data_IF_349842290720
#
_entry.id   IF_349842290720
#
_cell.length_a   1.000
_cell.length_b   1.000
_cell.length_c   1.000
_cell.angle_alpha   90.00
_cell.angle_beta   90.00
_cell.angle_gamma   90.00
#
_symmetry.space_group_name_H-M   'P 1'
#
loop_
_entity.id
_entity.type
_entity.pdbx_description
1 polymer ?
#
# COMPACT_ATOMS: atom_id res chain seq x y z
N UNK A 1 9.67 -31.63 -45.60
CA UNK A 1 10.65 -31.34 -45.25
C UNK A 1 11.26 -31.87 -44.30
N UNK A 2 11.91 -32.96 -44.74
CA UNK A 2 13.11 -33.71 -43.29
C UNK A 2 14.63 -32.57 -43.46
N UNK A 3 14.27 -31.91 -42.06
CA UNK A 3 15.76 -31.36 -41.67
C UNK A 3 16.31 -32.14 -41.48
N UNK A 4 17.77 -32.48 -42.09
CA UNK A 4 19.00 -33.23 -41.52
C UNK A 4 19.69 -32.74 -40.39
N UNK A 5 19.56 -34.41 -39.38
CA UNK A 5 20.52 -33.78 -38.34
C UNK A 5 21.73 -32.89 -38.28
N UNK A 6 22.74 -32.95 -39.54
CA UNK A 6 23.66 -31.51 -40.19
C UNK A 6 23.03 -30.42 -40.02
N UNK A 7 22.29 -30.06 -40.42
CA UNK A 7 21.02 -28.55 -40.80
C UNK A 7 20.71 -27.97 -39.47
N UNK A 8 20.11 -29.06 -38.34
CA UNK A 8 19.65 -28.95 -37.12
C UNK A 8 20.42 -28.38 -36.63
N UNK A 9 21.94 -28.97 -36.05
CA UNK A 9 22.85 -28.45 -35.06
C UNK A 9 23.98 -27.18 -35.81
N UNK A 10 23.63 -27.59 -37.03
CA UNK A 10 24.34 -26.22 -37.81
C UNK A 10 23.25 -25.25 -37.40
N UNK A 11 21.79 -24.82 -37.34
CA UNK A 11 21.18 -24.20 -37.01
C UNK A 11 21.13 -24.09 -35.21
N UNK A 12 21.06 -24.85 -34.51
CA UNK A 12 21.26 -24.92 -32.68
C UNK A 12 22.69 -23.99 -32.73
N UNK A 13 23.51 -23.71 -33.50
CA UNK A 13 24.51 -23.18 -33.03
C UNK A 13 24.64 -21.80 -33.71
N UNK A 14 24.68 -21.51 -35.35
CA UNK A 14 24.55 -20.21 -35.60
C UNK A 14 23.46 -19.25 -35.16
N UNK A 15 22.37 -19.88 -35.12
CA UNK A 15 21.18 -19.23 -34.16
C UNK A 15 21.97 -17.71 -33.14
N UNK A 16 22.22 -18.85 -32.26
CA UNK A 16 22.66 -18.14 -30.89
C UNK A 16 24.00 -16.82 -31.12
N UNK A 17 24.95 -17.46 -32.25
CA UNK A 17 25.87 -16.44 -32.86
C UNK A 17 25.59 -15.49 -33.06
N UNK A 18 24.21 -15.59 -34.53
CA UNK A 18 24.26 -14.32 -35.16
C UNK A 18 23.28 -13.82 -34.20
N UNK A 19 22.60 -14.10 -33.33
CA UNK A 19 21.79 -13.24 -31.83
C UNK A 19 22.84 -12.57 -31.30
N UNK A 20 23.95 -12.83 -30.88
CA UNK A 20 25.31 -12.21 -30.14
C UNK A 20 25.98 -10.95 -31.29
N UNK A 21 26.27 -11.59 -32.55
CA UNK A 21 27.15 -10.77 -33.48
C UNK A 21 25.89 -9.22 -33.93
N UNK A 22 24.52 -9.84 -34.00
CA UNK A 22 23.50 -8.52 -33.92
C UNK A 22 23.50 -7.63 -32.72
N UNK A 23 23.69 -8.45 -31.83
CA UNK A 23 23.94 -7.42 -30.02
C UNK A 23 25.03 -6.55 -30.25
N UNK A 24 26.01 -7.03 -30.60
CA UNK A 24 27.14 -6.43 -30.95
C UNK A 24 27.21 -5.07 -32.27
N UNK A 25 26.62 -5.07 -33.13
CA UNK A 25 26.83 -4.79 -34.15
C UNK A 25 26.57 -3.52 -34.21
N UNK A 26 25.76 -3.08 -32.92
CA UNK A 26 25.26 -1.40 -32.81
C UNK A 26 23.69 -1.16 -33.89
N UNK A 27 23.52 -2.53 -34.69
CA UNK A 27 22.37 -2.42 -35.26
C UNK A 27 21.27 -1.93 -34.82
N UNK A 28 21.16 -2.44 -32.96
CA UNK A 28 19.66 -2.28 -32.05
C UNK A 28 20.15 -1.46 -31.56
N UNK A 29 19.27 -0.22 -31.54
CA UNK A 29 19.83 1.35 -31.23
C UNK A 29 19.11 0.78 -29.50
N UNK A 30 19.86 1.49 -29.00
CA UNK A 30 18.86 1.87 -27.61
C UNK A 30 18.54 3.11 -27.19
N UNK A 31 18.39 3.64 -28.20
CA UNK A 31 17.57 5.26 -28.32
C UNK A 31 16.64 5.22 -27.83
N UNK A 32 16.16 5.65 -26.45
CA UNK A 32 14.56 6.05 -26.10
C UNK A 32 13.69 7.22 -27.08
N UNK A 33 14.58 7.84 -28.18
CA UNK A 33 13.66 8.90 -28.78
C UNK A 33 13.44 8.07 -30.14
N UNK A 34 13.42 6.57 -30.30
CA UNK A 34 12.98 6.04 -31.83
C UNK A 34 12.66 4.39 -31.47
N UNK A 35 10.54 4.65 -31.36
CA UNK A 35 10.40 3.72 -31.13
C UNK A 35 10.89 2.20 -31.53
N UNK A 36 10.33 1.05 -31.27
CA UNK A 36 10.47 -0.11 -31.87
C UNK A 36 10.12 -0.40 -33.08
N UNK A 37 11.06 -1.49 -33.91
CA UNK A 37 10.42 -1.84 -35.62
C UNK A 37 9.20 -2.63 -35.10
N UNK A 38 8.01 -2.51 -35.65
CA UNK A 38 6.88 -2.82 -36.04
C UNK A 38 6.69 -4.31 -35.23
N UNK A 39 7.57 -5.21 -35.74
CA UNK A 39 7.86 -6.72 -35.17
C UNK A 39 8.05 -7.07 -34.20
N UNK A 40 9.31 -6.04 -33.24
CA UNK A 40 9.75 -6.08 -32.28
C UNK A 40 8.95 -5.79 -31.21
N UNK A 41 7.80 -4.75 -31.76
CA UNK A 41 7.20 -3.84 -31.24
C UNK A 41 5.63 -4.94 -30.51
N UNK A 42 5.47 -5.75 -31.42
CA UNK A 42 4.32 -6.45 -31.68
C UNK A 42 4.45 -7.26 -30.61
N UNK A 43 6.31 -7.84 -30.82
CA UNK A 43 6.34 -9.07 -30.12
C UNK A 43 6.65 -9.07 -28.66
N UNK A 44 7.11 -7.79 -28.17
CA UNK A 44 7.66 -7.61 -26.60
C UNK A 44 5.73 -7.49 -25.93
N UNK A 45 4.48 -6.49 -26.80
CA UNK A 45 3.29 -6.36 -26.41
C UNK A 45 2.53 -7.90 -26.24
N UNK A 46 2.68 -8.08 -26.93
CA UNK A 46 2.26 -10.17 -27.16
C UNK A 46 3.12 -11.11 -26.23
N UNK A 47 4.13 -10.84 -25.43
CA UNK A 47 4.88 -11.40 -24.51
C UNK A 47 4.56 -11.00 -23.10
N UNK A 48 4.70 -9.66 -23.25
CA UNK A 48 3.75 -9.07 -21.70
C UNK A 48 2.30 -9.93 -21.46
N UNK A 49 1.93 -9.61 -22.77
CA UNK A 49 0.19 -9.95 -22.35
C UNK A 49 -0.23 -11.59 -22.13
N UNK A 50 0.69 -12.77 -22.62
CA UNK A 50 0.68 -14.05 -22.85
C UNK A 50 1.25 -13.96 -21.29
N UNK A 51 2.26 -13.35 -20.69
CA UNK A 51 2.98 -13.67 -19.03
C UNK A 51 2.24 -13.41 -18.57
N UNK A 52 1.36 -11.99 -18.22
CA UNK A 52 0.55 -11.57 -17.37
C UNK A 52 -1.28 -12.65 -17.18
N UNK A 53 -1.11 -12.89 -18.58
CA UNK A 53 -2.22 -14.13 -18.60
C UNK A 53 -2.18 -15.32 -17.83
N UNK A 54 -0.84 -15.77 -18.39
CA UNK A 54 -0.65 -16.78 -17.54
C UNK A 54 -0.39 -16.41 -15.89
N UNK A 55 0.53 -16.01 -15.64
CA UNK A 55 0.47 -15.27 -13.78
C UNK A 55 -0.49 -15.59 -13.23
N UNK A 56 -1.69 -14.72 -13.88
CA UNK A 56 -3.07 -14.41 -13.15
C UNK A 56 -3.78 -15.44 -13.39
N UNK A 57 -3.36 -17.06 -13.91
CA UNK A 57 -4.48 -17.86 -13.23
C UNK A 57 -4.80 -18.80 -12.14
N UNK A 58 -3.74 -18.51 -11.25
CA UNK A 58 -3.74 -18.79 -9.76
C UNK A 58 -4.31 -18.01 -9.02
N UNK A 59 -4.17 -16.63 -9.54
CA UNK A 59 -4.90 -15.40 -8.35
C UNK A 59 -6.64 -15.62 -8.61
N UNK A 60 -6.99 -14.98 -6.87
CA UNK A 60 -8.38 -14.92 -6.95
C UNK A 60 -8.74 -13.37 -6.99
N UNK A 61 -9.37 -13.21 -6.81
CA UNK A 61 -9.68 -11.34 -6.59
C UNK A 61 -10.70 -11.49 -5.28
N UNK A 62 -10.28 -11.06 -4.37
CA UNK A 62 -11.55 -10.75 -3.42
C UNK A 62 -12.38 -9.89 -3.58
N UNK A 63 -13.48 -9.62 -3.06
CA UNK A 63 -14.50 -8.76 -3.32
C UNK A 63 -13.90 -7.13 -3.05
N UNK A 64 -14.09 -6.34 -4.64
CA UNK A 64 -13.68 -5.04 -4.14
C UNK A 64 -14.38 -4.07 -4.24
N UNK A 65 -15.80 -4.49 -3.51
CA UNK A 65 -16.94 -3.28 -3.25
C UNK A 65 -16.84 -2.67 -2.20
N UNK A 66 -15.54 -2.72 -1.16
CA UNK A 66 -15.73 -2.42 0.16
C UNK A 66 -15.48 -0.72 -0.05
N UNK A 67 -15.85 0.26 0.56
CA UNK A 67 -15.55 1.65 -0.04
C UNK A 67 -14.10 1.83 0.80
N UNK A 68 -13.84 1.41 2.09
CA UNK A 68 -12.79 1.58 3.13
C UNK A 68 -11.36 1.35 2.04
N UNK A 69 -11.51 0.59 0.94
CA UNK A 69 -10.41 -0.12 -0.03
C UNK A 69 -9.91 1.60 -1.26
N UNK A 70 -10.87 2.65 -1.11
CA UNK A 70 -11.12 3.32 -2.23
C UNK A 70 -9.53 4.57 -1.31
N UNK A 71 -9.97 5.07 0.06
CA UNK A 71 -9.35 6.28 0.14
C UNK A 71 -7.78 5.97 0.55
N UNK A 72 -7.01 4.77 1.10
CA UNK A 72 -5.89 4.74 0.98
C UNK A 72 -4.80 4.32 -0.32
N UNK A 73 -5.72 3.71 -1.23
CA UNK A 73 -5.35 3.65 -2.48
C UNK A 73 -5.49 4.62 -3.53
N UNK A 74 -6.05 5.73 -3.10
CA UNK A 74 -6.20 6.52 -4.04
C UNK A 74 -5.60 8.10 -3.45
N UNK A 75 -4.71 7.86 -2.10
CA UNK A 75 -3.81 8.64 -1.61
C UNK A 75 -2.31 7.85 -2.37
N UNK A 76 -2.17 6.83 -2.36
CA UNK A 76 -1.31 6.12 -2.97
C UNK A 76 -1.02 6.46 -4.66
N UNK A 77 -1.95 6.27 -5.49
CA UNK A 77 -2.23 6.81 -6.82
C UNK A 77 -1.31 8.05 -7.15
N UNK A 78 -2.06 8.98 -5.98
CA UNK A 78 -1.71 10.46 -6.77
C UNK A 78 -0.39 10.25 -5.58
N UNK A 79 0.54 10.03 -5.28
CA UNK A 79 1.69 10.29 -4.73
C UNK A 79 2.51 9.76 -5.61
N UNK A 80 2.39 8.26 -6.05
CA UNK A 80 3.34 7.20 -6.66
C UNK A 80 2.91 7.08 -8.08
N UNK A 81 1.72 7.02 -8.27
CA UNK A 81 1.59 6.42 -9.74
C UNK A 81 0.89 7.50 -10.92
N UNK A 82 0.27 8.35 -10.41
CA UNK A 82 0.08 10.09 -11.19
C UNK A 82 0.51 10.50 -12.40
N UNK A 83 2.09 10.30 -11.31
CA UNK A 83 3.24 11.12 -11.93
C UNK A 83 3.23 10.51 -13.42
N UNK A 84 3.21 9.29 -13.71
CA UNK A 84 3.35 8.79 -14.95
C UNK A 84 1.73 8.00 -16.08
N UNK A 85 1.43 7.87 -14.91
CA UNK A 85 -0.18 7.75 -15.90
C UNK A 85 -1.20 8.89 -15.56
N UNK A 86 -0.90 9.80 -15.24
CA UNK A 86 -1.93 11.02 -15.05
C UNK A 86 -3.24 10.76 -13.94
N UNK A 87 -3.68 11.86 -13.71
CA UNK A 87 -5.39 11.90 -12.86
C UNK A 87 -6.70 12.79 -13.41
N UNK A 88 -7.59 12.64 -13.22
CA UNK A 88 -8.79 13.85 -13.23
C UNK A 88 -7.91 15.00 -13.19
N UNK A 89 -7.35 14.81 -12.10
CA UNK A 89 -6.55 16.69 -11.92
C UNK A 89 -5.42 16.72 -12.15
N UNK A 90 -4.71 15.74 -13.11
CA UNK A 90 -3.43 15.93 -14.03
C UNK A 90 -3.05 15.26 -14.98
N UNK A 91 -2.66 16.13 -16.11
CA UNK A 91 -2.84 15.06 -17.19
C UNK A 91 -1.01 15.05 -17.35
N UNK A 92 -0.87 14.23 -17.92
CA UNK A 92 0.90 13.18 -18.47
C UNK A 92 1.67 14.35 -18.86
N UNK A 93 2.61 14.58 -17.82
CA UNK A 93 3.50 15.49 -18.67
C UNK A 93 4.14 15.49 -20.39
N UNK A 94 4.70 15.97 -21.00
CA UNK A 94 5.33 16.13 -22.54
C UNK A 94 6.27 15.30 -21.97
N UNK A 95 7.27 14.96 -20.38
CA UNK A 95 8.21 14.06 -20.43
C UNK A 95 8.11 12.58 -20.64
N UNK A 96 7.13 12.65 -19.82
CA UNK A 96 6.52 11.57 -19.93
C UNK A 96 5.77 10.83 -21.07
N UNK A 97 5.04 11.30 -21.38
CA UNK A 97 4.23 11.25 -23.17
C UNK A 97 5.37 10.85 -24.36
N UNK A 98 6.90 11.41 -23.64
CA UNK A 98 8.12 10.92 -24.60
C UNK A 98 8.65 9.21 -24.22
N UNK A 99 7.99 9.06 -22.53
CA UNK A 99 9.16 7.61 -22.91
C UNK A 99 8.75 6.49 -23.86
N UNK A 100 9.65 5.58 -23.70
CA UNK A 100 9.36 4.56 -24.82
C UNK A 100 9.17 2.99 -23.74
N UNK A 101 8.20 2.20 -23.21
CA UNK A 101 6.99 2.62 -24.18
C UNK A 101 6.30 3.94 -23.27
N UNK A 102 5.59 4.63 -23.96
CA UNK A 102 4.36 6.07 -23.35
C UNK A 102 3.99 4.93 -22.04
N UNK A 103 3.57 5.15 -20.73
CA UNK A 103 2.86 4.58 -19.48
C UNK A 103 1.53 4.72 -19.91
N UNK A 104 0.39 4.25 -20.30
CA UNK A 104 -0.31 4.29 -20.25
C UNK A 104 -1.65 5.45 -20.15
N UNK A 105 -2.59 5.72 -20.24
CA UNK A 105 -3.64 6.12 -19.56
C UNK A 105 -4.76 5.02 -18.48
N UNK A 106 -4.57 5.17 -17.62
CA UNK A 106 -5.45 3.89 -16.65
C UNK A 106 -6.84 3.95 -16.77
N UNK A 107 -7.36 4.93 -17.21
CA UNK A 107 -8.69 5.27 -17.18
C UNK A 107 -9.41 4.87 -18.77
N UNK A 108 -8.12 4.97 -19.30
CA UNK A 108 -8.60 3.71 -20.75
C UNK A 108 -8.33 2.34 -20.53
N UNK A 109 -7.10 2.02 -20.10
CA UNK A 109 -6.42 0.74 -20.15
C UNK A 109 -7.11 -0.13 -19.12
N UNK A 110 -7.32 -0.06 -18.39
CA UNK A 110 -7.68 -0.60 -17.07
C UNK A 110 -9.28 -1.74 -17.44
N UNK A 111 -9.98 -0.89 -17.96
CA UNK A 111 -11.25 -1.73 -18.42
C UNK A 111 -10.86 -3.10 -19.23
N UNK A 112 -10.06 -2.99 -20.14
CA UNK A 112 -8.87 -3.98 -21.09
C UNK A 112 -8.35 -4.97 -19.90
N UNK A 113 -8.03 -5.20 -18.99
CA UNK A 113 -7.56 -6.35 -18.19
C UNK A 113 -8.53 -6.60 -17.28
N UNK A 114 -8.41 -7.80 -16.71
CA UNK A 114 -9.17 -8.87 -15.88
C UNK A 114 -8.29 -8.69 -14.58
N UNK A 115 -9.22 -8.35 -13.16
CA UNK A 115 -8.88 -8.15 -11.70
C UNK A 115 -7.51 -9.00 -11.22
N UNK A 116 -7.09 -9.72 -11.66
CA UNK A 116 -6.40 -10.81 -11.17
C UNK A 116 -5.00 -10.37 -12.38
N UNK A 117 -5.56 -9.83 -13.25
CA UNK A 117 -4.26 -9.29 -14.71
C UNK A 117 -4.08 -8.11 -14.07
N UNK A 118 -4.94 -7.53 -13.29
CA UNK A 118 -4.57 -5.77 -13.04
C UNK A 118 -3.84 -5.89 -11.49
N UNK A 119 -3.69 -7.42 -10.60
CA UNK A 119 -3.22 -7.37 -9.36
C UNK A 119 -1.67 -7.78 -9.89
N UNK A 120 -1.55 -8.61 -11.05
CA UNK A 120 -0.32 -8.98 -11.44
C UNK A 120 0.76 -7.99 -11.80
N UNK A 121 -0.10 -7.17 -12.63
CA UNK A 121 0.30 -6.00 -13.54
C UNK A 121 0.73 -4.79 -11.91
N UNK A 122 0.23 -4.68 -10.97
CA UNK A 122 0.62 -3.55 -9.99
C UNK A 122 1.32 -4.46 -9.02
N UNK A 123 1.23 -5.70 -8.94
CA UNK A 123 1.87 -6.51 -7.59
C UNK A 123 3.67 -6.74 -8.44
N UNK A 124 3.78 -6.95 -9.43
CA UNK A 124 5.27 -7.45 -10.07
C UNK A 124 5.49 -5.92 -10.65
N UNK A 125 4.97 -4.96 -11.30
CA UNK A 125 5.44 -4.23 -12.40
C UNK A 125 5.68 -4.82 -13.93
N UNK A 126 5.80 -4.35 -14.27
CA UNK A 126 6.43 -4.74 -16.09
C UNK A 126 7.85 -4.43 -16.44
N UNK A 127 8.55 -5.66 -16.71
CA UNK A 127 9.47 -5.64 -16.78
C UNK A 127 10.42 -4.84 -18.30
N UNK A 128 11.70 -4.28 -17.66
CA UNK A 128 12.15 -3.83 -18.93
C UNK A 128 11.16 -2.66 -19.33
N UNK A 129 10.56 -1.80 -18.53
CA UNK A 129 9.97 -0.11 -18.79
C UNK A 129 9.74 0.10 -17.00
N UNK A 130 9.53 1.69 -17.20
CA UNK A 130 9.44 2.23 -15.94
C UNK A 130 8.21 2.21 -15.43
N UNK A 131 7.51 0.93 -15.33
CA UNK A 131 6.57 0.59 -14.19
C UNK A 131 7.51 -0.79 -13.03
N UNK A 132 7.60 0.00 -11.88
CA UNK A 132 8.21 -1.14 -11.00
C UNK A 132 6.68 -1.91 -10.52
N UNK A 133 7.23 -3.15 -9.90
CA UNK A 133 6.46 -3.50 -9.05
C UNK A 133 6.32 -2.81 -7.14
N UNK A 134 5.19 -3.47 -6.46
CA UNK A 134 4.37 -2.85 -5.56
C UNK A 134 5.73 -2.94 -4.19
N UNK A 135 6.07 -1.49 -3.46
CA UNK A 135 7.47 -2.15 -2.95
C UNK A 135 7.09 -2.47 -1.88
N UNK A 136 6.12 -2.83 -0.94
CA UNK A 136 5.89 -4.01 -0.18
C UNK A 136 5.05 -5.33 -0.45
N UNK A 137 6.44 -6.49 -1.15
CA UNK A 137 5.56 -7.97 -1.69
C UNK A 137 5.39 -8.61 -0.66
N UNK A 138 4.95 -8.37 0.69
CA UNK A 138 4.11 -9.00 1.20
C UNK A 138 2.79 -8.20 1.54
N UNK A 139 2.36 -7.31 0.92
CA UNK A 139 1.09 -6.48 1.28
C UNK A 139 -0.31 -6.58 0.24
N UNK A 140 -0.61 -7.74 -0.09
CA UNK A 140 -1.70 -8.22 -0.98
C UNK A 140 -3.04 -7.33 -1.46
N UNK A 141 -3.05 -7.63 -0.06
CA UNK A 141 -4.39 -6.51 0.48
C UNK A 141 -4.07 -4.71 -0.11
N UNK A 142 -3.12 -4.26 0.05
CA UNK A 142 -2.82 -2.98 -0.68
C UNK A 142 -3.08 -3.48 -2.04
N UNK A 143 -2.13 -4.14 -3.08
CA UNK A 143 -2.33 -4.21 -4.10
C UNK A 143 -4.23 -4.58 -4.95
N UNK A 144 -4.82 -5.42 -3.98
CA UNK A 144 -6.19 -5.24 -4.24
C UNK A 144 -6.69 -4.28 -3.87
N UNK A 145 -6.43 -3.39 -2.86
CA UNK A 145 -7.45 -1.92 -2.34
C UNK A 145 -6.86 -1.07 -4.17
N UNK A 146 -5.80 -1.13 -4.36
CA UNK A 146 -5.54 -0.31 -5.76
C UNK A 146 -6.08 -1.41 -6.82
N UNK A 147 -6.87 -2.30 -7.07
CA UNK A 147 -6.90 -2.92 -8.13
C UNK A 147 -8.44 -2.52 -7.91
N UNK A 148 -9.30 -2.07 -6.77
CA UNK A 148 -10.78 -1.77 -6.57
C UNK A 148 -10.22 -0.44 -6.83
N UNK A 149 -9.84 0.55 -6.61
CA UNK A 149 -9.35 1.89 -7.32
C UNK A 149 -9.36 2.10 -8.72
N UNK A 150 -8.50 1.80 -8.85
CA UNK A 150 -8.39 1.43 -10.65
C UNK A 150 -9.78 1.13 -10.92
N UNK A 151 -10.31 0.09 -10.50
CA UNK A 151 -11.74 -0.26 -11.54
C UNK A 151 -12.83 1.34 -11.17
N UNK A 152 -12.26 2.11 -10.23
CA UNK A 152 -13.41 3.09 -9.87
C UNK A 152 -12.93 4.53 -10.63
N UNK A 153 -11.40 4.46 -10.57
CA UNK A 153 -10.76 5.70 -11.38
C UNK A 153 -11.68 6.18 -12.57
N UNK A 154 -12.10 5.44 -13.97
CA UNK A 154 -12.47 6.00 -15.29
C UNK A 154 -13.83 6.58 -14.79
N UNK A 155 -14.56 6.39 -13.68
CA UNK A 155 -15.93 6.72 -13.39
C UNK A 155 -15.61 8.48 -12.39
N UNK A 156 -14.54 8.72 -11.83
CA UNK A 156 -14.24 9.64 -11.20
C UNK A 156 -14.32 10.80 -11.64
N UNK A 157 -14.85 12.07 -11.21
CA UNK A 157 -14.76 13.01 -12.02
C UNK A 157 -13.19 13.41 -11.40
N UNK A 158 -12.94 15.07 -11.25
CA UNK A 158 -11.91 16.06 -10.52
C UNK A 158 -12.35 15.93 -8.94
N UNK A 159 -13.74 16.22 -8.84
CA UNK A 159 -14.04 16.50 -7.29
C UNK A 159 -14.08 14.93 -7.01
N UNK A 160 -14.39 13.72 -7.15
CA UNK A 160 -14.89 12.40 -6.51
C UNK A 160 -12.65 11.90 -6.36
N UNK A 161 -12.36 12.29 -7.29
CA UNK A 161 -11.43 11.67 -7.48
C UNK A 161 -10.12 12.64 -5.84
N UNK A 162 -10.57 13.72 -5.99
CA UNK A 162 -9.82 14.82 -5.03
C UNK A 162 -10.30 14.71 -3.78
N UNK A 163 -11.55 14.40 -3.14
CA UNK A 163 -12.31 13.81 -2.07
C UNK A 163 -11.54 12.66 -1.83
N UNK A 164 -11.36 11.59 -2.52
CA UNK A 164 -11.22 9.91 -2.16
C UNK A 164 -9.52 10.84 -1.82
N UNK A 165 -8.50 10.62 -3.07
CA UNK A 165 -7.18 10.66 -2.86
C UNK A 165 -7.05 12.15 -1.82
N UNK A 166 -7.46 13.04 -1.52
CA UNK A 166 -6.91 13.77 -0.37
C UNK A 166 -6.26 14.90 0.00
N UNK A 167 -6.00 14.73 -1.86
CA UNK A 167 -4.66 16.20 -2.35
C UNK A 167 -5.67 17.49 -2.56
N UNK A 168 -5.52 18.52 -1.52
CA UNK A 168 -5.62 20.26 -1.92
C UNK A 168 -4.15 20.55 -2.90
N UNK A 169 -3.77 21.09 -3.95
CA UNK A 169 -2.71 21.93 -4.27
C UNK A 169 -2.82 23.11 -4.09
N UNK A 170 -2.63 23.34 -2.30
CA UNK A 170 -2.67 24.45 -1.98
C UNK A 170 -0.73 25.13 -1.93
N UNK A 171 -0.49 26.18 -2.57
CA UNK A 171 0.52 26.52 -2.89
C UNK A 171 1.25 27.01 -1.41
N UNK A 172 2.08 25.88 -0.29
CA UNK A 172 2.50 26.17 0.87
C UNK A 172 3.64 26.55 1.16
N UNK A 173 3.60 27.46 1.69
CA UNK A 173 5.52 28.41 1.56
C UNK A 173 6.84 27.65 2.37
N UNK A 174 6.86 26.33 2.92
CA UNK A 174 7.77 25.88 2.93
C UNK A 174 7.77 24.24 3.53
N UNK A 175 8.75 23.65 2.82
CA UNK A 175 9.09 22.35 2.46
C UNK A 175 8.64 21.32 3.52
N UNK A 176 8.53 21.80 4.98
CA UNK A 176 7.57 21.13 6.28
C UNK A 176 6.09 20.91 6.12
N UNK A 177 5.83 22.06 5.44
CA UNK A 177 4.23 22.10 5.56
C UNK A 177 3.73 21.56 4.45
N UNK A 178 4.49 21.56 3.13
CA UNK A 178 4.21 20.41 2.37
C UNK A 178 4.05 18.85 2.60
N UNK A 179 5.23 18.72 3.38
CA UNK A 179 5.34 16.88 3.87
C UNK A 179 4.09 17.08 4.23
N UNK A 180 3.59 17.58 5.46
CA UNK A 180 2.15 17.51 6.72
C UNK A 180 1.26 17.40 5.56
N UNK A 181 1.29 18.45 4.75
CA UNK A 181 -0.03 18.22 3.74
C UNK A 181 -0.52 16.84 2.75
N UNK A 182 1.09 15.94 2.83
CA UNK A 182 0.60 15.54 2.00
C UNK A 182 0.28 13.79 2.98
N UNK A 183 0.98 13.94 4.35
CA UNK A 183 0.76 13.11 5.30
C UNK A 183 -1.43 13.21 6.23
N UNK A 184 -1.02 14.41 6.03
CA UNK A 184 -3.18 14.89 6.13
C UNK A 184 -3.98 14.64 5.21
N UNK A 185 -3.61 14.68 3.76
CA UNK A 185 -4.28 13.83 2.55
C UNK A 185 -4.47 12.90 3.35
N UNK A 186 -4.13 11.64 3.70
CA UNK A 186 -4.84 10.39 4.55
C UNK A 186 -5.23 10.61 5.62
N UNK A 187 -4.06 11.49 6.53
CA UNK A 187 -4.19 10.95 8.50
C UNK A 187 -5.14 12.26 8.91
N UNK A 188 -5.50 13.21 8.09
CA UNK A 188 -6.54 14.33 8.73
C UNK A 188 -7.73 13.44 9.39
N UNK A 189 -8.02 14.03 10.66
CA UNK A 189 -8.76 13.43 11.41
C UNK A 189 -10.28 13.53 11.02
N UNK A 190 -10.35 14.19 10.18
CA UNK A 190 -11.93 14.87 9.07
C UNK A 190 -12.12 14.01 7.84
N UNK A 191 -11.19 13.13 7.70
CA UNK A 191 -11.27 12.36 6.51
C UNK A 191 -11.70 11.27 7.01
N UNK A 192 -10.61 10.45 8.29
CA UNK A 192 -11.23 9.09 8.76
C UNK A 192 -12.83 9.22 9.19
N UNK A 193 -12.89 8.39 8.93
CA UNK A 193 -14.14 7.67 8.64
C UNK A 193 -14.43 6.53 9.61
N UNK A 194 -15.54 6.24 10.43
CA UNK A 194 -15.31 5.08 11.10
C UNK A 194 -15.05 3.78 10.63
N UNK A 195 -14.96 3.52 9.61
CA UNK A 195 -14.20 1.85 9.06
C UNK A 195 -13.14 2.32 8.08
N UNK A 196 -12.33 3.06 8.54
CA UNK A 196 -11.11 3.87 7.79
C UNK A 196 -10.04 2.80 7.95
N UNK A 197 -9.50 2.09 6.84
CA UNK A 197 -8.37 1.72 7.15
C UNK A 197 -7.01 2.53 7.13
N UNK A 198 -7.25 3.70 7.40
CA UNK A 198 -6.23 4.46 7.47
C UNK A 198 -6.53 5.02 9.16
N UNK A 199 -4.73 4.83 9.58
CA UNK A 199 -5.11 5.71 11.11
C UNK A 199 -4.74 6.64 11.82
N UNK A 200 -5.84 6.88 12.63
CA UNK A 200 -5.31 7.96 13.44
C UNK A 200 -3.88 8.45 13.87
N UNK A 201 -3.29 9.47 13.76
CA UNK A 201 -2.14 9.77 14.92
C UNK A 201 -2.29 10.69 15.88
N UNK A 202 -3.23 11.58 15.42
CA UNK A 202 -3.45 12.89 16.54
C UNK A 202 -3.28 11.87 18.13
N UNK A 203 -2.65 12.76 18.84
CA UNK A 203 -2.31 12.52 20.34
C UNK A 203 -1.43 11.03 20.36
N UNK A 204 -0.93 10.09 19.24
CA UNK A 204 -0.55 9.29 19.80
C UNK A 204 0.83 9.14 20.38
N UNK A 205 1.65 8.42 20.33
CA UNK A 205 3.09 8.63 21.17
C UNK A 205 4.07 9.10 20.52
N UNK A 206 5.08 10.00 20.76
CA UNK A 206 5.73 10.37 19.73
C UNK A 206 6.82 9.66 19.47
N UNK A 207 7.46 8.61 20.64
CA UNK A 207 8.65 7.50 20.37
C UNK A 207 8.26 6.74 19.39
N UNK A 208 6.41 6.46 19.51
CA UNK A 208 6.26 5.31 18.29
C UNK A 208 6.06 5.56 17.02
N UNK A 209 5.56 6.77 17.11
CA UNK A 209 5.38 7.54 15.66
C UNK A 209 6.79 7.70 15.42
N UNK A 210 7.93 8.07 15.34
CA UNK A 210 9.26 8.11 15.30
C UNK A 210 9.57 6.62 14.72
N UNK A 211 9.46 5.69 15.80
CA UNK A 211 10.28 4.62 15.56
C UNK A 211 9.11 3.74 14.11
N UNK A 212 8.06 3.59 14.25
CA UNK A 212 7.20 3.50 12.83
C UNK A 212 7.73 4.03 11.40
N UNK A 213 7.99 5.58 11.56
CA UNK A 213 7.81 6.48 10.45
C UNK A 213 9.96 6.29 9.93
N UNK A 214 10.44 5.47 10.35
CA UNK A 214 11.64 5.33 10.61
C UNK A 214 11.70 3.45 10.36
N UNK A 215 10.85 2.68 10.47
CA UNK A 215 10.78 1.45 10.03
C UNK A 215 10.03 1.59 8.25
N UNK A 216 8.92 2.24 8.19
CA UNK A 216 8.63 2.26 6.85
C UNK A 216 9.89 2.56 6.10
N UNK A 217 10.78 3.73 6.49
CA UNK A 217 11.45 4.28 5.56
C UNK A 217 12.76 3.86 5.38
N UNK A 218 13.13 2.49 6.22
CA UNK A 218 13.88 1.65 6.04
C UNK A 218 13.27 0.40 5.58
N UNK A 219 12.05 -0.13 4.74
CA UNK A 219 11.16 -0.76 4.73
C UNK A 219 10.83 -2.31 5.43
N UNK A 220 11.78 -2.21 6.91
CA UNK A 220 11.19 -2.85 7.95
C UNK A 220 10.03 -3.26 8.38
N UNK A 221 9.05 -2.15 7.85
CA UNK A 221 7.39 -2.39 8.32
C UNK A 221 6.95 -1.98 7.23
N UNK A 222 6.74 -3.45 6.80
CA UNK A 222 6.04 -3.59 5.30
C UNK A 222 4.86 -2.93 5.00
N UNK A 223 4.54 -1.61 3.87
CA UNK A 223 3.30 -1.10 3.47
C UNK A 223 3.92 -0.35 2.58
N UNK A 224 3.39 -0.56 1.43
CA UNK A 224 3.64 0.05 0.24
C UNK A 224 3.29 1.73 -0.35
N UNK A 225 1.95 1.84 0.52
CA UNK A 225 1.18 3.26 1.19
C UNK A 225 1.98 4.13 1.27
N UNK A 226 3.00 3.56 2.95
CA UNK A 226 3.70 4.68 3.44
C UNK A 226 4.57 4.38 3.06
N UNK A 227 5.35 3.38 2.39
CA UNK A 227 6.66 3.51 2.19
C UNK A 227 6.96 4.51 0.68
N UNK A 228 5.75 4.75 0.15
CA UNK A 228 5.83 5.80 -0.95
C UNK A 228 5.40 6.49 -0.24
N UNK A 229 4.67 7.11 1.20
CA UNK A 229 4.66 8.43 1.44
C UNK A 229 6.03 9.15 1.98
N UNK A 230 6.64 8.14 3.10
CA UNK A 230 7.46 8.47 3.79
C UNK A 230 9.06 8.25 3.51
N UNK A 231 8.89 7.10 2.32
CA UNK A 231 10.24 6.67 1.51
C UNK A 231 11.79 7.79 1.35
N UNK A 232 11.33 8.90 0.64
CA UNK A 232 12.15 9.76 0.77
C UNK A 232 12.68 10.88 2.05
N UNK A 233 11.88 10.52 2.96
CA UNK A 233 11.65 11.78 4.23
C UNK A 233 12.93 11.27 4.70
N UNK A 234 13.64 12.90 5.52
CA UNK A 234 14.80 12.89 5.92
C UNK A 234 14.13 12.85 7.53
N UNK A 235 15.62 12.13 8.28
CA UNK A 235 15.07 12.15 9.95
C UNK A 235 14.52 12.92 10.95
N UNK A 236 15.33 14.45 10.83
CA UNK A 236 14.78 15.25 11.24
C UNK A 236 13.41 16.01 10.85
N UNK A 237 12.81 15.35 9.60
CA UNK A 237 11.41 15.51 9.49
C UNK A 237 10.33 14.33 9.95
N UNK A 238 11.00 13.89 9.87
CA UNK A 238 10.50 12.24 10.64
C UNK A 238 10.43 12.80 12.15
N UNK A 239 11.38 13.13 12.81
CA UNK A 239 11.00 13.89 14.03
C UNK A 239 10.48 15.02 14.38
N UNK A 240 9.93 15.95 13.27
CA UNK A 240 8.84 16.83 13.69
C UNK A 240 7.80 16.71 13.05
N UNK A 241 7.60 15.77 12.41
CA UNK A 241 6.33 14.71 12.13
C UNK A 241 5.53 14.16 13.48
N UNK A 242 6.62 13.53 13.79
CA UNK A 242 6.35 12.82 14.94
C UNK A 242 6.02 13.42 16.32
N UNK A 243 6.42 14.41 16.30
CA UNK A 243 6.14 15.88 17.58
C UNK A 243 5.13 15.98 17.30
N UNK A 244 4.61 16.91 16.26
CA UNK A 244 3.73 17.33 15.43
C UNK A 244 2.15 16.56 15.75
N UNK A 245 1.88 15.13 15.26
CA UNK A 245 0.96 14.64 16.01
C UNK A 245 0.81 13.85 16.89
N UNK A 246 2.17 13.91 17.80
CA UNK A 246 2.00 13.36 19.15
C UNK A 246 1.06 14.95 19.80
N UNK A 247 1.74 15.97 19.54
CA UNK A 247 0.67 17.03 20.24
C UNK A 247 -0.25 17.44 19.95
N UNK A 248 -0.79 17.08 18.85
CA UNK A 248 -2.23 17.36 18.38
C UNK A 248 -3.19 16.73 19.52
N UNK A 249 -4.70 17.47 20.02
CA UNK A 249 -5.70 16.89 20.91
C UNK A 249 -5.89 15.51 20.34
N UNK A 250 -6.17 14.56 20.85
CA UNK A 250 -6.86 13.38 20.41
C UNK A 250 -8.05 13.39 20.40
N UNK A 251 -8.75 13.38 19.21
CA UNK A 251 -10.14 13.20 18.76
C UNK A 251 -11.16 12.31 19.89
N UNK A 252 -12.55 12.64 19.84
CA UNK A 252 -13.49 11.94 20.35
C UNK A 252 -13.23 10.70 19.93
N UNK A 253 -13.38 9.32 20.01
CA UNK A 253 -13.84 7.89 19.12
C UNK A 253 -15.21 8.22 18.38
N UNK A 254 -14.75 7.69 17.08
CA UNK A 254 -15.93 8.12 15.53
C UNK A 254 -17.21 6.83 16.63
N UNK A 255 -17.88 7.30 17.16
CA UNK A 255 -19.15 6.72 17.92
C UNK A 255 -19.84 5.61 16.81
N UNK A 256 -19.89 4.46 16.74
CA UNK A 256 -20.21 3.13 15.82
C UNK A 256 -21.55 2.95 16.89
N UNK A 257 -22.65 2.39 16.26
CA UNK A 257 -23.55 1.33 17.08
C UNK A 257 -23.29 0.02 16.99
N UNK A 258 -22.12 -0.63 17.64
CA UNK A 258 -21.18 -1.68 17.39
C UNK A 258 -22.28 -3.02 18.47
N UNK A 259 -22.02 -4.27 18.44
CA UNK A 259 -22.99 -4.73 19.38
C UNK A 259 -22.52 -4.49 20.33
N UNK A 260 -23.51 -4.38 21.82
CA UNK A 260 -22.58 -4.49 23.15
C UNK A 260 -21.90 -5.72 23.45
N UNK A 261 -22.50 -6.85 22.95
CA UNK A 261 -22.08 -7.77 23.50
C UNK A 261 -20.97 -7.81 22.74
N UNK A 262 -20.82 -7.90 21.69
CA UNK A 262 -19.38 -8.25 21.04
C UNK A 262 -18.22 -7.30 21.58
N UNK A 263 -18.42 -5.82 21.98
CA UNK A 263 -17.17 -4.55 22.93
C UNK A 263 -17.36 -5.43 24.30
N UNK A 264 -18.60 -5.86 24.98
CA UNK A 264 -17.89 -6.43 26.27
C UNK A 264 -17.13 -7.68 26.30
N UNK A 265 -17.36 -8.56 25.25
CA UNK A 265 -16.25 -9.41 24.91
C UNK A 265 -15.19 -9.04 24.30
N UNK A 266 -14.87 -7.90 23.97
CA UNK A 266 -13.65 -7.08 23.22
C UNK A 266 -12.88 -6.54 24.80
N UNK A 267 -13.51 -6.17 25.53
CA UNK A 267 -13.55 -6.00 26.66
C UNK A 267 -12.39 -6.92 27.80
N UNK A 268 -13.27 -7.96 27.68
CA UNK A 268 -12.76 -8.90 28.88
C UNK A 268 -11.25 -9.58 28.53
N UNK A 269 -11.12 -9.19 27.05
CA UNK A 269 -10.22 -9.88 26.45
C UNK A 269 -9.05 -8.71 26.51
N UNK A 270 -9.12 -7.91 26.06
CA UNK A 270 -8.46 -6.67 26.44
C UNK A 270 -7.77 -6.57 27.83
N UNK A 271 -8.80 -6.70 28.96
CA UNK A 271 -8.58 -5.99 30.63
C UNK A 271 -7.55 -7.76 30.68
N UNK A 272 -8.40 -8.93 30.91
CA UNK A 272 -7.83 -9.84 31.63
C UNK A 272 -6.97 -11.11 30.39
N UNK A 273 -7.19 -10.85 29.17
CA UNK A 273 -6.55 -11.62 28.37
C UNK A 273 -7.25 -13.08 28.47
N UNK A 274 -7.10 -14.17 27.56
CA UNK A 274 -7.51 -15.43 27.87
C UNK A 274 -6.69 -16.64 28.11
N UNK A 275 -5.97 -17.22 29.14
CA UNK A 275 -4.89 -17.99 29.32
C UNK A 275 -4.56 -19.15 28.59
N UNK A 276 -5.96 -19.71 28.26
CA UNK A 276 -6.48 -21.05 27.78
C UNK A 276 -5.89 -20.97 26.23
N UNK A 277 -5.97 -19.89 25.67
CA UNK A 277 -5.70 -19.31 24.02
C UNK A 277 -4.46 -18.73 24.08
N UNK A 278 -3.33 -18.38 25.49
CA UNK A 278 -2.39 -17.81 25.59
C UNK A 278 -2.39 -16.22 24.84
N UNK A 279 -3.56 -16.01 25.00
CA UNK A 279 -4.06 -14.46 24.54
C UNK A 279 -3.43 -13.45 25.95
N UNK A 280 -2.53 -12.60 25.65
CA UNK A 280 -2.17 -11.76 27.11
C UNK A 280 -2.95 -10.52 27.22
N UNK A 281 -3.76 -10.02 28.23
CA UNK A 281 -4.05 -8.86 28.47
C UNK A 281 -3.78 -7.84 27.77
N UNK A 282 -4.12 -7.04 26.49
CA UNK A 282 -3.56 -5.90 26.02
C UNK A 282 -3.07 -4.72 26.77
N UNK A 283 -4.37 -4.60 27.65
CA UNK A 283 -4.01 -2.97 28.44
C UNK A 283 -3.02 -3.48 29.57
N UNK A 284 -2.42 -4.26 29.43
CA UNK A 284 -1.19 -4.85 30.52
C UNK A 284 0.07 -3.97 30.11
N UNK A 285 0.13 -3.96 28.49
CA UNK A 285 0.91 -3.70 27.80
C UNK A 285 0.93 -1.76 27.10
N UNK A 286 -0.54 -2.05 26.38
CA UNK A 286 -0.89 -1.01 25.74
C UNK A 286 -1.30 0.09 26.78
N UNK A 287 -1.41 1.51 26.71
CA UNK A 287 -2.40 2.01 27.53
C UNK A 287 -1.74 2.12 29.02
N UNK A 288 -0.91 1.46 29.48
CA UNK A 288 -0.90 1.51 31.00
C UNK A 288 0.34 2.76 31.27
N UNK A 289 -0.10 3.29 32.42
CA UNK A 289 0.13 4.29 32.84
C UNK A 289 1.59 4.29 32.97
N UNK A 290 2.90 4.64 32.65
CA UNK A 290 4.32 4.82 33.08
C UNK A 290 4.64 3.90 32.08
N UNK A 291 3.68 3.17 30.95
CA UNK A 291 4.37 1.98 30.26
C UNK A 291 5.28 2.51 29.25
N UNK A 292 5.95 1.57 28.24
CA UNK A 292 6.64 1.61 27.78
C UNK A 292 6.06 2.85 26.45
N UNK A 293 6.96 3.58 26.07
CA UNK A 293 5.91 4.58 25.01
C UNK A 293 6.27 4.08 24.03
N UNK A 294 7.07 3.49 23.20
CA UNK A 294 6.99 3.13 21.62
C UNK A 294 5.97 1.81 22.16
N UNK A 295 5.30 1.41 22.31
CA UNK A 295 3.64 0.88 22.55
C UNK A 295 2.54 1.46 22.11
N UNK A 296 1.89 1.63 20.98
CA UNK A 296 1.01 2.41 20.25
C UNK A 296 -0.31 2.38 21.45
N UNK A 297 -0.79 3.80 21.27
CA UNK A 297 -2.29 3.93 21.76
C UNK A 297 -3.13 3.75 20.98
N UNK A 298 -4.41 2.47 21.37
CA UNK A 298 -5.18 1.55 20.94
C UNK A 298 -6.24 2.09 20.72
N UNK A 299 -6.73 3.10 21.58
CA UNK A 299 -7.91 3.97 22.40
C UNK A 299 -8.01 4.52 20.81
N UNK A 300 -9.43 4.73 20.38
CA UNK A 300 -9.73 5.66 19.33
C UNK A 300 -9.34 5.19 18.29
N UNK A 301 -8.86 4.16 17.44
CA UNK A 301 -8.49 3.60 16.33
C UNK A 301 -9.75 3.18 15.96
N UNK A 302 -10.09 3.51 13.82
CA UNK A 302 -10.62 2.43 13.72
C UNK A 302 -10.81 0.90 13.66
N UNK A 303 -11.96 0.40 14.02
CA UNK A 303 -12.39 -0.94 14.43
C UNK A 303 -11.15 -1.65 13.22
N UNK A 304 -11.61 -1.21 11.46
CA UNK A 304 -11.05 -1.11 10.89
C UNK A 304 -9.89 -1.52 10.30
N UNK A 305 -8.86 -0.27 10.77
CA UNK A 305 -7.37 -0.45 11.64
C UNK A 305 -7.06 -1.70 12.34
N UNK A 306 -7.62 -1.10 13.23
CA UNK A 306 -7.31 -2.47 14.06
C UNK A 306 -7.48 -4.50 14.07
N UNK A 307 -8.46 -4.27 13.19
CA UNK A 307 -8.55 -5.23 12.28
C UNK A 307 -7.60 -6.19 11.63
N UNK A 308 -7.45 -4.87 10.91
CA UNK A 308 -6.46 -4.71 9.69
C UNK A 308 -5.03 -5.12 10.26
N UNK A 309 -4.76 -4.96 11.35
CA UNK A 309 -3.46 -4.90 12.25
C UNK A 309 -2.86 -6.04 12.73
N UNK A 310 -3.88 -6.81 13.51
CA UNK A 310 -4.37 -7.56 14.34
C UNK A 310 -3.70 -9.15 13.17
N UNK A 311 -4.48 -8.94 12.12
CA UNK A 311 -4.59 -9.84 11.02
C UNK A 311 -3.12 -10.06 10.48
N UNK A 312 -2.40 -8.67 10.08
CA UNK A 312 -1.25 -8.68 9.45
C UNK A 312 -0.12 -9.68 11.03
N UNK A 313 -0.20 -9.00 11.50
CA UNK A 313 0.65 -9.72 13.30
C UNK A 313 0.74 -10.87 13.01
N UNK A 314 -0.84 -11.16 12.92
CA UNK A 314 -0.93 -12.89 13.44
C UNK A 314 -0.23 -13.94 12.12
N UNK A 315 -0.35 -13.09 11.23
CA UNK A 315 0.63 -13.50 9.63
C UNK A 315 1.79 -13.26 9.42
N UNK A 316 2.16 -12.27 10.66
CA UNK A 316 3.72 -11.99 10.43
C UNK A 316 4.17 -10.96 9.74
N UNK A 317 3.34 -10.61 8.95
CA UNK A 317 3.30 -9.55 8.32
C UNK A 317 3.62 -8.23 8.58
N UNK A 318 3.36 -7.99 9.64
CA UNK A 318 3.54 -6.43 10.32
C UNK A 318 4.84 -6.40 10.94
N UNK A 319 6.18 -5.89 11.18
CA UNK A 319 6.70 -5.68 11.96
C UNK A 319 7.85 -4.44 11.96
N UNK A 320 9.18 -5.09 11.93
CA UNK A 320 9.68 -3.35 12.12
C UNK A 320 10.38 -2.68 12.77
N UNK A 321 9.54 -2.57 13.88
CA UNK A 321 10.03 -1.95 15.41
C UNK A 321 10.20 -3.06 15.82
N UNK A 322 11.53 -2.18 17.08
CA UNK A 322 12.12 -2.95 17.97
C UNK A 322 11.06 -4.17 18.94
N UNK A 323 10.08 -3.68 19.16
CA UNK A 323 9.41 -4.72 20.16
C UNK A 323 8.39 -5.40 19.38
N UNK A 324 8.57 -5.27 17.70
CA UNK A 324 7.36 -5.66 17.22
C UNK A 324 7.10 -7.10 17.58
N UNK A 325 7.81 -8.40 17.52
CA UNK A 325 8.07 -9.43 17.54
C UNK A 325 6.87 -10.01 19.16
N UNK A 326 6.77 -8.86 19.87
CA UNK A 326 5.85 -8.87 21.24
C UNK A 326 4.31 -9.14 20.26
N UNK A 327 4.40 -8.55 19.39
CA UNK A 327 2.58 -8.29 19.07
C UNK A 327 2.51 -9.42 18.16
N UNK A 328 3.27 -9.82 17.45
CA UNK A 328 3.32 -11.41 16.69
C UNK A 328 2.68 -12.44 17.32
N UNK A 329 3.33 -12.75 18.60
CA UNK A 329 3.43 -13.79 19.63
C UNK A 329 1.86 -13.50 20.23
N UNK A 330 1.74 -12.27 20.49
CA UNK A 330 0.68 -12.17 21.45
C UNK A 330 -0.62 -12.05 20.24
N UNK A 331 -0.58 -11.89 18.85
CA UNK A 331 -1.42 -12.01 17.67
C UNK A 331 -2.03 -13.44 17.73
N UNK A 332 -0.71 -13.91 17.46
CA UNK A 332 -0.68 -15.58 16.37
C UNK A 332 -1.84 -16.20 16.84
N UNK A 333 -2.84 -16.54 17.97
CA UNK A 333 -3.72 -16.90 19.11
C UNK A 333 -5.04 -16.73 18.49
N UNK A 334 -5.22 -15.26 17.99
CA UNK A 334 -6.43 -14.53 18.62
C UNK A 334 -7.60 -14.75 17.03
N UNK A 335 -8.53 -15.60 17.33
CA UNK A 335 -9.39 -15.82 16.05
C UNK A 335 -10.16 -14.41 15.73
N UNK A 336 -10.90 -14.57 14.27
CA UNK A 336 -11.08 -14.18 13.40
C UNK A 336 -12.18 -13.00 14.60
N UNK A 337 -13.25 -13.54 15.15
CA UNK A 337 -14.37 -13.23 16.20
C UNK A 337 -13.82 -12.41 17.39
N UNK A 338 -12.32 -12.89 17.89
CA UNK A 338 -11.93 -11.90 18.79
C UNK A 338 -11.40 -10.68 18.62
N UNK A 339 -10.71 -10.58 17.34
CA UNK A 339 -10.15 -9.18 15.99
C UNK A 339 -11.61 -8.78 16.38
N UNK A 340 -12.30 -9.14 16.16
CA UNK A 340 -13.48 -8.02 15.31
C UNK A 340 -13.90 -7.85 16.84
N UNK A 341 -14.06 -8.00 18.15
CA UNK A 341 -14.24 -8.11 19.11
C UNK A 341 -13.47 -7.03 19.68
N UNK A 342 -12.37 -7.40 19.80
CA UNK A 342 -10.79 -6.01 20.24
C UNK A 342 -10.78 -5.28 19.34
N UNK A 343 -11.32 -4.69 18.26
CA UNK A 343 -11.39 -3.74 17.68
C UNK A 343 -12.82 -3.08 17.76
N UNK A 344 -13.88 -3.84 17.80
CA UNK A 344 -14.72 -3.25 18.17
C UNK A 344 -14.77 -2.33 19.82
N UNK A 345 -14.17 -2.82 20.89
CA UNK A 345 -13.39 -2.29 22.32
C UNK A 345 -12.71 -1.35 21.89
N UNK A 346 -11.95 -1.29 21.04
CA UNK A 346 -10.89 -0.34 21.35
C UNK A 346 -11.08 1.20 20.62
N UNK A 347 -11.71 0.87 19.32
CA UNK A 347 -12.51 1.89 18.40
C UNK A 347 -13.65 2.69 19.64
N UNK A 348 -14.38 2.37 20.27
CA UNK A 348 -14.92 2.88 21.22
C UNK A 348 -14.59 3.53 22.79
N UNK A 349 -13.26 3.04 22.88
CA UNK A 349 -12.48 3.26 24.31
C UNK A 349 -12.66 4.42 24.59
N UNK A 350 -12.76 5.16 25.52
CA UNK A 350 -12.13 6.71 25.22
C UNK A 350 -10.83 6.85 25.68
N UNK A 351 -10.27 7.02 24.58
CA UNK A 351 -8.47 7.78 24.83
C UNK A 351 -8.26 7.96 26.59
N UNK A 352 -7.89 7.86 27.24
CA UNK A 352 -8.07 8.29 28.83
C UNK A 352 -6.66 9.80 28.48
N UNK A 353 -7.00 10.76 28.92
CA UNK A 353 -5.91 11.76 28.94
C UNK A 353 -5.26 11.71 30.49
N UNK A 354 -3.78 11.48 29.91
CA UNK A 354 -2.88 11.50 31.00
C UNK A 354 -2.51 12.57 31.75
#
# INVERSE_FOLDING_TARGET
MRISRKHFIAIVILLPILGLIVGWSGLVGVRASTGHWAVTDWFLHWVMRNSVRTAAIGVRAPPLTDPALLPPAAGHYEAGCAICHGSPVAERSQAVLSMLPVPPDLRMAVPTWSDEQLYEIVKHGVRFTGMPGWPAESRDDEVWAMVAFLRKLPELDMEGYQRLAGFNRSVLTNAFSETLATCEACHAENRLEEGSLIPSLSGQSEPYLLESLRAYVEGKRASGIMEVAAGSLHDDVLQELAKHYAGQERPAPLSASADEELTERGRALAERGRAEDKIPACLTCHERTGGNPTYPRLSGQSARYIENQLRLFRQGIRGGTRYSHLMIEAAKNIDDGDIEALAAYFSRRERQAE
#
